data_IF_419211045377
#
_entry.id   IF_419211045377
#
_cell.length_a   1.000
_cell.length_b   1.000
_cell.length_c   1.000
_cell.angle_alpha   90.00
_cell.angle_beta   90.00
_cell.angle_gamma   90.00
#
_symmetry.space_group_name_H-M   'P 1'
#
loop_
_entity.id
_entity.type
_entity.pdbx_description
1 polymer ?
#
# COMPACT_ATOMS: atom_id res chain seq x y z
N UNK A 1 15.24 -8.02 -9.04
CA UNK A 1 13.94 -7.92 -10.14
C UNK A 1 13.62 -6.90 -10.65
N UNK A 2 13.66 -7.12 -12.32
CA UNK A 2 12.71 -6.21 -13.15
C UNK A 2 11.97 -6.10 -13.73
N UNK A 3 10.51 -5.49 -13.23
CA UNK A 3 9.17 -5.59 -13.94
C UNK A 3 9.12 -4.20 -14.92
N UNK A 4 8.55 -3.93 -15.83
CA UNK A 4 8.05 -3.23 -16.67
C UNK A 4 6.94 -3.98 -17.93
N UNK A 5 6.08 -2.61 -17.69
CA UNK A 5 4.86 -2.39 -19.17
C UNK A 5 4.26 -3.62 -18.96
N UNK A 6 3.46 -4.24 -17.94
CA UNK A 6 2.81 -5.11 -17.46
C UNK A 6 1.47 -4.85 -16.19
N UNK A 7 0.67 -5.41 -16.80
CA UNK A 7 -0.57 -5.56 -15.48
C UNK A 7 -0.82 -6.98 -15.08
N UNK A 8 -0.52 -7.09 -13.53
CA UNK A 8 -0.56 -7.88 -12.69
C UNK A 8 -2.30 -8.29 -12.50
N UNK A 9 -2.66 -9.37 -12.03
CA UNK A 9 -3.87 -9.40 -11.29
C UNK A 9 -4.16 -10.51 -10.33
N UNK A 10 -4.80 -10.59 -9.13
CA UNK A 10 -4.89 -11.46 -9.01
C UNK A 10 -6.11 -11.71 -8.58
N UNK A 11 -7.18 -13.20 -9.18
CA UNK A 11 -8.48 -13.59 -9.57
C UNK A 11 -9.61 -13.71 -8.45
N UNK A 12 -9.16 -13.34 -7.08
CA UNK A 12 -9.72 -13.84 -5.83
C UNK A 12 -11.25 -12.91 -6.08
N UNK A 13 -11.79 -13.97 -5.99
CA UNK A 13 -13.62 -13.67 -5.84
C UNK A 13 -14.11 -12.74 -4.78
N UNK A 14 -12.67 -11.48 -4.66
CA UNK A 14 -12.72 -10.70 -2.86
C UNK A 14 -14.29 -10.44 -2.75
N UNK A 15 -15.50 -10.28 -3.35
CA UNK A 15 -16.59 -9.54 -2.87
C UNK A 15 -17.72 -10.80 -2.82
N UNK A 16 -17.52 -11.88 -3.32
CA UNK A 16 -17.91 -13.33 -3.20
C UNK A 16 -17.45 -13.92 -1.49
N UNK A 17 -16.56 -13.86 -1.34
CA UNK A 17 -15.89 -13.78 -0.14
C UNK A 17 -15.90 -12.84 0.69
N UNK A 18 -16.99 -12.29 1.16
CA UNK A 18 -17.67 -10.83 2.05
C UNK A 18 -16.62 -9.85 2.07
N UNK A 19 -15.66 -9.41 1.18
CA UNK A 19 -14.63 -8.46 1.24
C UNK A 19 -13.33 -9.43 2.30
N UNK A 20 -13.44 -10.17 2.34
CA UNK A 20 -12.22 -10.90 3.01
C UNK A 20 -11.23 -11.82 2.78
N UNK A 21 -10.31 -12.12 3.34
CA UNK A 21 -9.24 -12.67 2.36
C UNK A 21 -7.70 -11.97 1.75
N UNK A 22 -6.47 -12.26 2.22
CA UNK A 22 -5.80 -12.12 1.36
C UNK A 22 -5.73 -12.24 -0.16
N UNK A 23 -5.42 -11.26 -0.83
CA UNK A 23 -5.52 -11.27 -2.75
C UNK A 23 -3.87 -10.92 -2.71
N UNK A 24 -3.10 -11.16 -2.48
CA UNK A 24 -1.49 -10.91 -2.86
C UNK A 24 -1.57 -11.45 -4.41
N UNK A 25 -1.06 -10.16 -5.04
CA UNK A 25 -0.63 -9.80 -6.53
C UNK A 25 0.79 -10.01 -6.90
N UNK A 26 1.42 -9.36 -6.15
CA UNK A 26 3.03 -9.56 -5.73
C UNK A 26 3.72 -10.18 -4.61
N UNK A 27 4.23 -11.10 -4.51
CA UNK A 27 5.10 -11.21 -3.13
C UNK A 27 6.42 -11.40 -3.40
N UNK A 28 6.65 -10.01 -2.92
CA UNK A 28 8.33 -9.46 -3.45
C UNK A 28 9.32 -10.00 -2.22
N UNK A 29 10.09 -11.07 -2.56
CA UNK A 29 11.59 -11.45 -1.95
C UNK A 29 12.65 -10.87 -2.05
N UNK A 30 13.07 -10.36 -3.48
CA UNK A 30 14.23 -9.44 -4.03
C UNK A 30 14.66 -8.97 -3.03
N UNK A 31 16.08 -8.53 -2.66
CA UNK A 31 17.13 -7.59 -2.88
C UNK A 31 16.99 -6.67 -3.28
N UNK A 32 16.64 -6.49 -4.27
CA UNK A 32 17.07 -5.53 -5.31
C UNK A 32 15.62 -5.51 -6.52
N UNK A 33 14.50 -4.87 -6.30
CA UNK A 33 13.59 -4.80 -7.30
C UNK A 33 13.10 -3.39 -7.68
N UNK A 34 12.96 -3.38 -9.29
CA UNK A 34 12.47 -1.99 -10.12
C UNK A 34 10.91 -2.84 -10.59
N UNK A 35 9.88 -1.52 -10.59
CA UNK A 35 8.70 -1.58 -11.22
C UNK A 35 8.49 -0.33 -11.80
N UNK A 36 8.66 -0.40 -13.47
CA UNK A 36 8.12 0.85 -14.01
C UNK A 36 6.81 0.56 -15.19
N UNK A 37 6.32 1.43 -14.75
CA UNK A 37 4.86 0.99 -15.59
C UNK A 37 3.89 -0.20 -15.60
N UNK A 38 4.22 -0.26 -14.00
CA UNK A 38 2.99 -2.01 -13.77
C UNK A 38 2.00 -1.21 -13.24
N UNK A 39 1.31 -1.86 -13.44
CA UNK A 39 -0.50 -2.12 -12.84
C UNK A 39 -0.51 -3.22 -12.22
N UNK A 40 -1.22 -2.87 -10.50
CA UNK A 40 -1.75 -4.18 -10.09
C UNK A 40 -2.99 -3.89 -9.79
N UNK A 41 -3.90 -4.92 -10.32
CA UNK A 41 -5.23 -5.11 -9.72
C UNK A 41 -5.39 -6.05 -8.76
N UNK A 42 -5.88 -6.15 -7.56
CA UNK A 42 -5.99 -6.76 -6.47
C UNK A 42 -6.94 -5.86 -5.45
N UNK A 43 -7.07 -6.17 -3.62
CA UNK A 43 -7.72 -6.10 -2.51
C UNK A 43 -6.68 -6.01 -2.02
N UNK A 44 -6.88 -7.14 -0.81
CA UNK A 44 -5.91 -6.81 0.49
C UNK A 44 -4.34 -7.71 0.26
N UNK A 45 -3.57 -6.67 0.45
CA UNK A 45 -2.11 -6.91 0.65
C UNK A 45 -1.69 -6.91 -0.82
N UNK A 46 -2.21 -6.33 -1.59
CA UNK A 46 -1.75 -6.25 -3.30
C UNK A 46 -0.10 -6.49 -3.36
N UNK A 47 0.75 -5.91 -3.00
CA UNK A 47 2.58 -5.50 -3.31
C UNK A 47 2.48 -5.98 -1.35
N UNK A 48 3.50 -7.48 -1.38
CA UNK A 48 3.81 -7.69 -0.40
C UNK A 48 5.54 -7.87 0.06
N UNK A 49 5.81 -7.05 -0.19
CA UNK A 49 7.45 -6.74 0.40
C UNK A 49 8.16 -8.06 1.19
N UNK A 50 7.96 -9.22 1.38
CA UNK A 50 8.68 -9.97 2.10
C UNK A 50 9.93 -10.51 2.28
N UNK A 51 10.68 -9.09 2.65
CA UNK A 51 12.52 -9.00 2.40
C UNK A 51 12.72 -7.47 3.32
N UNK A 52 13.21 -7.93 4.47
CA UNK A 52 13.36 -6.71 5.48
C UNK A 52 14.29 -5.65 4.96
N UNK A 53 15.63 -6.41 4.49
CA UNK A 53 16.73 -6.02 3.45
C UNK A 53 16.26 -5.47 2.20
N UNK A 54 15.08 -5.25 1.54
CA UNK A 54 15.35 -5.13 0.39
C UNK A 54 15.24 -3.97 0.31
N UNK A 55 15.73 -3.41 -1.41
CA UNK A 55 15.63 -2.13 -1.83
C UNK A 55 15.08 -1.82 -3.05
N UNK A 56 13.69 -1.36 -2.96
CA UNK A 56 12.71 -1.43 -3.88
C UNK A 56 12.15 -0.35 -4.60
N UNK A 57 12.50 -0.15 -5.71
CA UNK A 57 11.81 1.17 -6.56
C UNK A 57 10.67 0.77 -7.52
N UNK A 58 9.53 1.92 -7.15
CA UNK A 58 8.61 1.87 -8.23
C UNK A 58 8.31 3.22 -9.11
N UNK A 59 7.95 3.28 -10.23
CA UNK A 59 8.33 4.37 -11.01
C UNK A 59 7.09 4.51 -11.85
N UNK A 60 5.84 5.60 -12.03
CA UNK A 60 4.95 5.55 -13.29
C UNK A 60 3.86 4.25 -12.45
N UNK A 61 4.03 3.82 -11.79
CA UNK A 61 3.10 2.52 -12.04
C UNK A 61 1.66 2.64 -11.19
N UNK A 62 0.53 1.92 -11.00
CA UNK A 62 -0.92 1.86 -10.43
C UNK A 62 -0.86 0.86 -9.77
N UNK A 63 -1.21 1.30 -8.53
CA UNK A 63 -1.00 -0.05 -7.01
C UNK A 63 -2.78 0.17 -6.87
N UNK A 64 -3.63 -0.89 -7.30
CA UNK A 64 -4.76 -0.99 -6.85
C UNK A 64 -5.48 -1.89 -4.84
N UNK A 65 -6.12 -1.66 -4.19
CA UNK A 65 -6.17 -2.34 -3.14
C UNK A 65 -7.25 -1.84 -2.47
N UNK A 66 -7.75 -2.93 -0.92
CA UNK A 66 -8.39 -2.35 -0.07
C UNK A 66 -7.70 -2.02 1.21
N UNK A 67 -7.33 -3.40 2.16
CA UNK A 67 -6.70 -3.05 3.29
C UNK A 67 -5.16 -3.12 2.91
N UNK A 68 -4.53 -2.86 3.44
CA UNK A 68 -2.63 -3.32 4.01
C UNK A 68 -2.34 -3.49 2.41
N UNK A 69 -2.35 -2.95 1.05
CA UNK A 69 -2.61 -2.90 -0.13
C UNK A 69 -1.26 -2.37 -0.53
N UNK A 70 -0.20 -2.06 0.40
CA UNK A 70 1.35 -1.62 0.33
C UNK A 70 1.60 -2.98 1.84
N UNK A 71 2.33 -3.86 1.81
CA UNK A 71 2.79 -4.13 2.99
C UNK A 71 4.00 -4.54 2.94
N UNK A 72 4.67 -5.27 4.25
CA UNK A 72 5.59 -5.94 4.17
C UNK A 72 6.92 -4.94 5.07
N UNK A 73 8.30 -5.29 4.68
CA UNK A 73 9.47 -4.53 4.98
C UNK A 73 10.13 -4.32 4.02
N UNK A 74 11.15 -3.91 4.16
CA UNK A 74 12.25 -3.48 3.45
C UNK A 74 12.30 -1.77 3.02
N UNK A 75 12.86 -1.05 2.34
CA UNK A 75 13.06 0.22 2.12
C UNK A 75 12.45 0.73 0.27
N UNK A 76 11.37 0.91 0.09
CA UNK A 76 11.07 1.17 -1.01
C UNK A 76 10.40 2.45 -1.52
N UNK A 77 10.88 2.96 -2.71
CA UNK A 77 10.77 4.21 -3.31
C UNK A 77 9.42 4.33 -4.18
N UNK A 78 8.25 5.00 -3.83
CA UNK A 78 7.97 5.07 -5.13
C UNK A 78 7.13 6.17 -5.82
N UNK A 79 7.52 6.60 -6.89
CA UNK A 79 8.16 7.97 -7.71
C UNK A 79 6.83 7.79 -8.87
N UNK A 80 5.85 9.35 -8.52
CA UNK A 80 5.02 9.72 -9.74
C UNK A 80 4.03 8.04 -9.65
N UNK A 81 3.66 6.83 -8.67
CA UNK A 81 2.97 5.98 -8.75
C UNK A 81 1.61 6.79 -8.31
N UNK A 82 0.11 5.84 -8.71
CA UNK A 82 -1.21 5.91 -8.57
C UNK A 82 -1.46 5.07 -7.46
N UNK A 83 -2.07 5.90 -6.22
CA UNK A 83 -2.77 4.62 -5.59
C UNK A 83 -4.56 4.59 -5.86
N UNK A 84 -4.86 3.35 -5.82
CA UNK A 84 -6.47 3.37 -5.53
C UNK A 84 -6.91 2.39 -4.97
N UNK A 85 -7.38 3.08 -3.95
CA UNK A 85 -8.69 2.99 -2.88
C UNK A 85 -9.84 2.09 -3.58
N UNK A 86 -9.69 0.57 -3.26
CA UNK A 86 -10.90 -0.05 -4.11
C UNK A 86 -11.98 -0.18 -2.94
N UNK A 87 -13.43 -0.34 -3.26
CA UNK A 87 -14.54 -0.52 -2.24
C UNK A 87 -14.21 -1.87 -1.54
N UNK A 88 -14.18 -1.46 -0.45
CA UNK A 88 -13.95 -2.38 0.72
C UNK A 88 -15.37 -3.53 0.54
N UNK A 89 -16.22 -3.45 0.77
CA UNK A 89 -17.49 -3.99 0.68
C UNK A 89 -18.50 -3.87 -0.86
N UNK A 90 -18.98 -4.96 -1.48
CA UNK A 90 -19.53 -4.95 -2.47
C UNK A 90 -20.39 -3.45 -2.57
N UNK A 91 -21.23 -3.48 -1.04
CA UNK A 91 -22.24 -2.17 -1.16
C UNK A 91 -22.05 -0.56 -0.78
N UNK A 92 -19.80 -0.59 -0.97
CA UNK A 92 -19.52 0.69 -0.96
C UNK A 92 -19.14 1.37 0.29
N UNK A 93 -19.54 0.30 1.54
CA UNK A 93 -18.90 0.54 2.95
C UNK A 93 -17.21 -0.15 3.13
N UNK A 94 -16.87 0.71 4.41
CA UNK A 94 -15.78 0.18 4.61
C UNK A 94 -14.20 0.93 4.11
N UNK A 95 -13.77 1.49 5.07
CA UNK A 95 -12.61 2.52 4.88
C UNK A 95 -11.09 1.41 4.25
N UNK A 96 -10.17 1.95 3.69
CA UNK A 96 -9.19 1.30 3.58
C UNK A 96 -8.13 1.57 4.31
N UNK A 97 -6.95 0.55 4.49
CA UNK A 97 -5.69 1.00 4.76
C UNK A 97 -4.36 1.16 3.47
N UNK A 98 -4.10 2.05 3.50
CA UNK A 98 -2.89 1.44 2.03
C UNK A 98 -1.34 1.34 2.58
N UNK A 99 -1.38 1.46 3.64
CA UNK A 99 0.08 0.56 4.08
C UNK A 99 0.19 0.04 5.45
N UNK A 100 0.81 -1.33 5.63
CA UNK A 100 0.96 -1.76 6.62
C UNK A 100 1.96 -2.39 7.00
N UNK A 101 3.16 -1.20 7.38
CA UNK A 101 4.56 -2.07 7.65
C UNK A 101 5.52 -2.55 8.17
N UNK A 102 5.97 -3.87 8.21
CA UNK A 102 6.95 -4.25 9.17
C UNK A 102 8.47 -3.58 9.15
N UNK A 103 9.28 -4.14 10.32
CA UNK A 103 10.70 -4.37 9.51
C UNK A 103 11.54 -3.02 10.92
N UNK A 104 12.52 -2.63 11.31
CA UNK A 104 13.71 -2.05 11.10
C UNK A 104 14.01 -1.54 10.13
N UNK A 105 13.59 -0.78 9.13
CA UNK A 105 14.26 -0.02 7.99
C UNK A 105 15.08 0.90 8.04
N UNK A 106 16.08 1.36 6.95
CA UNK A 106 16.69 2.66 7.39
C UNK A 106 16.21 3.82 6.91
N UNK A 107 14.76 3.69 5.72
CA UNK A 107 14.04 5.07 5.35
C UNK A 107 12.68 4.43 5.29
N UNK A 108 12.04 3.10 5.05
CA UNK A 108 10.65 2.13 5.03
C UNK A 108 10.16 2.79 3.54
N UNK A 109 9.30 3.02 3.48
CA UNK A 109 8.45 3.15 2.44
C UNK A 109 8.33 4.84 2.42
N UNK A 110 8.93 5.46 1.11
CA UNK A 110 8.68 6.68 1.00
C UNK A 110 7.65 6.69 -0.59
N UNK A 111 6.58 7.45 -0.90
CA UNK A 111 5.78 7.65 -1.42
C UNK A 111 5.77 9.50 -2.00
N UNK A 112 6.80 9.60 -3.13
CA UNK A 112 7.09 10.78 -3.49
C UNK A 112 6.22 11.36 -5.11
N UNK A 113 5.42 12.30 -5.19
CA UNK A 113 4.72 12.83 -6.33
C UNK A 113 3.53 11.64 -7.12
N UNK A 114 2.99 11.42 -5.63
CA UNK A 114 2.20 10.30 -6.03
C UNK A 114 0.58 10.90 -5.64
N UNK A 115 -0.20 9.61 -6.50
CA UNK A 115 -1.97 10.11 -6.65
C UNK A 115 -2.21 9.37 -5.80
N UNK A 116 -3.28 10.01 -4.97
CA UNK A 116 -4.07 8.42 -4.42
C UNK A 116 -5.55 8.88 -5.00
N UNK A 117 -6.36 8.43 -5.39
CA UNK A 117 -7.87 7.87 -5.96
C UNK A 117 -8.77 6.99 -4.86
N UNK A 118 -9.50 7.51 -4.07
CA UNK A 118 -10.41 6.56 -2.98
C UNK A 118 -11.61 6.50 -3.73
N UNK A 119 -12.77 5.55 -4.94
CA UNK A 119 -13.69 5.07 -5.10
C UNK A 119 -14.45 4.88 -3.15
N UNK A 120 -13.30 4.08 -2.32
CA UNK A 120 -13.94 3.80 -1.35
C UNK A 120 -14.72 4.84 -0.57
N UNK A 121 -15.20 4.43 0.68
CA UNK A 121 -15.45 5.45 2.09
C UNK A 121 -14.61 5.99 2.20
N UNK A 122 -13.64 5.93 3.03
CA UNK A 122 -12.64 6.45 3.66
C UNK A 122 -11.65 5.60 3.31
N UNK A 123 -10.16 6.41 3.77
CA UNK A 123 -8.52 5.78 4.13
C UNK A 123 -8.09 6.25 4.92
N UNK A 124 -7.08 5.50 5.24
CA UNK A 124 -5.53 5.99 6.42
C UNK A 124 -4.25 5.57 5.19
N UNK A 125 -3.64 6.51 5.90
CA UNK A 125 -2.26 6.33 5.11
C UNK A 125 -1.66 5.37 5.25
N UNK A 126 -1.54 4.62 6.37
CA UNK A 126 -1.18 3.20 6.97
C UNK A 126 -1.05 3.02 8.34
N UNK A 127 -0.34 2.17 8.93
CA UNK A 127 -0.28 1.65 10.15
C UNK A 127 1.13 0.28 10.62
N UNK A 128 1.48 1.15 11.49
CA UNK A 128 2.65 -0.02 11.96
C UNK A 128 2.14 -1.52 11.87
N UNK A 129 2.69 -2.57 11.27
CA UNK A 129 2.40 -4.10 11.54
C UNK A 129 3.24 -4.60 12.08
N UNK A 130 4.05 -4.47 12.65
CA UNK A 130 5.40 -4.75 13.06
C UNK A 130 6.38 -4.34 13.37
N UNK A 131 7.21 -4.47 14.56
CA UNK A 131 8.74 -3.44 15.05
C UNK A 131 8.51 -1.68 14.86
N UNK A 132 9.38 -1.04 14.51
CA UNK A 132 9.45 0.36 13.96
C UNK A 132 9.73 0.96 12.93
N UNK A 133 8.39 0.10 11.95
CA UNK A 133 9.07 1.06 10.46
C UNK A 133 8.45 2.60 10.32
N UNK A 134 8.92 3.05 9.00
CA UNK A 134 9.09 4.04 8.91
C UNK A 134 8.04 3.99 7.43
N UNK A 135 7.33 5.23 7.30
CA UNK A 135 6.40 5.66 6.16
C UNK A 135 6.28 7.09 6.07
N UNK A 136 6.52 7.98 4.60
CA UNK A 136 6.43 9.08 4.61
C UNK A 136 5.91 9.12 3.15
N UNK A 137 4.77 10.29 3.37
CA UNK A 137 4.06 10.70 1.99
C UNK A 137 4.89 11.82 1.68
N UNK A 138 5.10 11.99 0.35
CA UNK A 138 5.87 13.37 0.17
C UNK A 138 5.18 14.15 -1.49
N UNK A 139 4.88 15.60 -1.24
CA UNK A 139 4.01 15.79 -1.82
C UNK A 139 2.95 15.23 -3.50
N UNK A 140 2.33 14.42 -2.05
CA UNK A 140 1.15 13.41 -2.80
C UNK A 140 -0.30 14.32 -3.16
N UNK A 141 -0.65 14.05 -3.96
CA UNK A 141 -1.70 14.78 -4.24
C UNK A 141 -3.24 13.41 -3.85
N UNK A 142 -4.11 13.85 -3.24
CA UNK A 142 -4.95 13.46 -3.08
C UNK A 142 -6.53 14.15 -4.14
N UNK A 143 -7.04 13.25 -4.40
CA UNK A 143 -8.28 13.62 -5.08
C UNK A 143 -9.38 13.61 -4.70
N UNK A 144 -9.74 12.96 -3.59
CA UNK A 144 -11.05 12.98 -2.50
C UNK A 144 -10.44 12.99 -0.96
N UNK A 145 -9.68 14.26 -0.86
CA UNK A 145 -9.11 14.82 0.47
C UNK A 145 -10.19 14.74 1.92
N UNK A 146 -11.36 15.04 1.76
CA UNK A 146 -12.37 14.78 2.97
C UNK A 146 -12.47 13.42 2.81
N UNK A 147 -12.24 12.41 1.86
CA UNK A 147 -12.37 11.07 2.69
C UNK A 147 -10.97 10.42 3.44
N UNK A 148 -9.78 10.95 3.72
CA UNK A 148 -8.59 10.73 3.96
C UNK A 148 -9.37 11.00 5.53
N UNK A 149 -9.31 9.97 6.73
CA UNK A 149 -9.61 9.51 8.06
C UNK A 149 -8.78 10.93 8.99
N UNK A 150 -9.46 11.29 10.40
CA UNK A 150 -8.84 11.92 10.74
C UNK A 150 -7.65 11.38 11.52
N UNK A 151 -8.02 10.25 12.03
CA UNK A 151 -6.53 9.44 12.15
C UNK A 151 -5.80 9.23 10.67
N UNK A 152 -5.10 10.11 10.42
CA UNK A 152 -4.46 9.92 9.32
C UNK A 152 -3.40 8.27 9.34
N UNK A 153 -2.71 8.07 10.42
CA UNK A 153 -1.89 6.81 10.77
C UNK A 153 -2.75 6.45 11.69
N UNK A 154 -3.04 4.73 12.09
CA UNK A 154 -3.64 3.54 13.00
C UNK A 154 -2.33 2.60 13.06
N UNK A 155 -2.92 2.64 14.73
CA UNK A 155 -2.06 1.16 14.90
C UNK A 155 -2.48 0.15 14.42
N UNK A 156 -3.44 -0.06 14.11
CA UNK A 156 -4.23 -1.24 13.51
C UNK A 156 -4.65 -2.21 15.01
N UNK A 157 -4.35 -3.34 14.77
CA UNK A 157 -4.85 -4.13 15.74
C UNK A 157 -3.11 -4.72 16.16
N UNK A 158 -2.43 -3.91 16.52
CA UNK A 158 -1.15 -4.24 17.02
C UNK A 158 -0.05 -3.22 17.66
N UNK A 159 -0.70 -2.53 18.19
CA UNK A 159 0.02 -1.52 19.51
C UNK A 159 1.18 -1.05 19.31
N UNK A 160 1.85 -0.97 17.54
CA UNK A 160 2.95 -0.41 17.40
C UNK A 160 3.05 1.01 17.27
N UNK A 161 4.29 1.90 18.13
CA UNK A 161 4.03 2.89 17.46
C UNK A 161 4.40 3.74 16.15
N UNK A 162 3.62 4.46 15.50
CA UNK A 162 3.79 5.20 14.61
C UNK A 162 4.68 6.65 14.16
N UNK A 163 5.64 6.64 15.25
CA UNK A 163 5.92 7.60 16.01
C UNK A 163 7.09 8.38 14.68
N UNK A 164 7.11 7.49 13.27
CA UNK A 164 8.37 7.90 12.25
C UNK A 164 7.53 7.98 10.91
N UNK A 165 6.23 8.08 11.03
CA UNK A 165 5.01 8.29 9.98
C UNK A 165 4.92 9.83 9.69
N UNK A 166 4.58 9.82 8.70
CA UNK A 166 4.99 11.41 8.09
C UNK A 166 4.20 11.89 6.88
N UNK A 167 3.54 12.93 6.67
CA UNK A 167 3.20 13.56 5.35
C UNK A 167 3.27 14.71 5.30
#
# INVERSE_FOLDING_TARGET
TYLQDLTLQNALDYYGSNGTGRAVCLQDKGTQTICKNVKMLSYQDTYYSNNNSGKLYWEDSEIHGTVDYLCGGGDAFFNRCTLVNELRNANGTGGCTIAALAGNTEWGYVLDHCTIDCPAENFNYGRAWNNKPRLAYLNTTLLQPSKLASSRFTTGGMNVPADKFVE
#
